data_IF_970519466433
#
_entry.id   IF_970519466433
#
_cell.length_a   1.000
_cell.length_b   1.000
_cell.length_c   1.000
_cell.angle_alpha   90.00
_cell.angle_beta   90.00
_cell.angle_gamma   90.00
#
_symmetry.space_group_name_H-M   'P 1'
#
loop_
_entity.id
_entity.type
_entity.pdbx_description
1 polymer ?
#
# COMPACT_ATOMS: atom_id res chain seq x y z
N UNK A 1 80.62 3.00 46.78
CA UNK A 1 80.57 4.08 45.52
C UNK A 1 80.39 4.04 44.64
N UNK A 2 79.73 3.54 43.89
CA UNK A 2 79.23 3.84 42.23
C UNK A 2 78.09 3.07 42.43
N UNK A 3 76.61 3.78 41.72
CA UNK A 3 75.53 3.79 40.94
C UNK A 3 75.68 2.74 40.01
N UNK A 4 74.86 2.18 39.71
CA UNK A 4 74.51 1.49 38.42
C UNK A 4 72.31 1.32 38.50
N UNK A 5 71.97 2.10 37.85
CA UNK A 5 70.63 2.53 37.80
C UNK A 5 70.28 1.70 36.64
N UNK A 6 69.00 0.21 36.91
CA UNK A 6 68.67 -0.03 36.15
C UNK A 6 67.53 0.16 35.79
N UNK A 7 67.05 1.18 34.71
CA UNK A 7 65.64 1.56 34.14
C UNK A 7 65.00 0.35 33.88
N UNK A 8 63.62 0.00 34.39
CA UNK A 8 63.13 -0.97 34.02
C UNK A 8 61.83 -0.26 32.72
N UNK A 9 61.72 -0.11 31.75
CA UNK A 9 61.13 0.40 30.73
C UNK A 9 59.75 -0.92 30.67
N UNK A 10 58.52 -0.45 31.09
CA UNK A 10 57.68 -1.29 31.23
C UNK A 10 56.95 -0.24 29.49
N UNK A 11 56.70 -1.24 28.66
CA UNK A 11 56.01 -0.76 27.39
C UNK A 11 54.70 -1.06 27.89
N UNK A 12 53.70 -0.32 28.19
CA UNK A 12 52.46 -0.89 27.93
C UNK A 12 51.39 -0.36 27.17
N UNK A 13 51.75 -1.88 26.31
CA UNK A 13 50.75 -1.81 24.79
C UNK A 13 49.34 -1.66 25.35
N UNK A 14 49.09 -0.52 25.21
CA UNK A 14 46.92 -0.19 24.93
C UNK A 14 46.76 -0.57 23.65
N UNK A 15 46.28 -1.89 23.65
CA UNK A 15 45.59 -2.26 22.20
C UNK A 15 44.37 -1.77 22.89
N UNK A 16 43.81 -0.55 22.48
CA UNK A 16 42.75 0.01 22.04
C UNK A 16 42.02 -0.82 20.97
N UNK A 17 41.01 -1.53 21.66
CA UNK A 17 39.81 -2.67 21.16
C UNK A 17 39.15 -1.01 20.68
N UNK A 18 39.20 -0.75 18.97
CA UNK A 18 38.99 0.21 18.31
C UNK A 18 37.34 -0.82 18.22
N UNK A 19 35.89 -1.15 19.13
CA UNK A 19 34.76 -1.53 18.62
C UNK A 19 34.03 -0.55 17.04
N UNK A 20 33.47 -1.54 16.53
CA UNK A 20 32.89 -1.04 15.75
C UNK A 20 32.24 0.38 15.58
N UNK A 21 32.58 1.07 15.63
CA UNK A 21 32.30 2.49 15.19
C UNK A 21 30.67 2.55 15.06
N UNK A 22 29.63 2.74 15.15
CA UNK A 22 28.20 3.21 15.22
C UNK A 22 28.60 4.16 13.78
N UNK A 23 27.69 3.34 12.82
CA UNK A 23 28.19 3.47 11.81
C UNK A 23 27.05 4.61 11.73
N UNK A 24 27.38 6.44 11.93
CA UNK A 24 26.50 7.08 11.75
C UNK A 24 25.67 7.19 11.00
N UNK A 25 24.43 7.73 10.96
CA UNK A 25 23.10 7.76 10.44
C UNK A 25 23.87 8.87 9.22
N UNK A 26 24.50 8.53 8.29
CA UNK A 26 24.77 9.59 7.29
C UNK A 26 23.33 9.67 6.86
N UNK A 27 22.86 11.16 6.88
CA UNK A 27 21.78 11.82 6.54
C UNK A 27 20.84 10.93 5.02
N UNK A 28 20.22 10.05 5.27
CA UNK A 28 19.81 9.48 4.30
C UNK A 28 19.51 11.02 2.91
N UNK A 29 19.94 10.29 1.86
CA UNK A 29 20.22 11.27 0.93
C UNK A 29 18.85 11.56 0.64
N UNK A 30 18.61 12.84 1.06
CA UNK A 30 17.03 13.28 0.82
C UNK A 30 16.77 13.56 -0.56
N UNK A 31 15.47 12.25 -0.62
CA UNK A 31 15.22 11.81 -2.02
C UNK A 31 14.00 12.87 -2.03
N UNK A 32 14.32 13.00 -3.67
CA UNK A 32 13.47 14.40 -3.97
C UNK A 32 12.77 14.22 -5.26
N UNK A 33 11.42 14.22 -4.93
CA UNK A 33 10.34 14.27 -6.39
C UNK A 33 9.98 15.41 -6.79
N UNK A 34 10.10 15.25 -7.91
CA UNK A 34 10.15 16.28 -8.99
C UNK A 34 8.64 16.15 -9.42
N UNK A 35 7.83 16.69 -9.66
CA UNK A 35 6.60 16.32 -10.47
C UNK A 35 6.73 16.65 -11.80
N UNK A 36 6.76 15.64 -12.91
CA UNK A 36 6.79 15.44 -14.53
C UNK A 36 5.66 15.98 -14.91
N UNK A 37 4.77 15.27 -14.74
CA UNK A 37 2.80 16.02 -15.22
C UNK A 37 2.01 15.37 -13.78
N UNK A 38 0.92 16.06 -14.38
CA UNK A 38 -0.43 15.30 -13.64
C UNK A 38 -1.58 15.35 -14.76
N UNK A 39 -2.48 14.31 -14.30
CA UNK A 39 -3.53 14.29 -15.46
C UNK A 39 -4.65 13.89 -15.24
N UNK A 40 -5.89 12.80 -15.92
CA UNK A 40 -6.57 12.87 -15.58
C UNK A 40 -6.93 11.40 -16.45
N UNK A 41 -7.69 10.08 -15.51
CA UNK A 41 -8.00 9.00 -16.02
C UNK A 41 -9.46 8.99 -16.68
N UNK A 42 -9.89 8.83 -17.33
CA UNK A 42 -11.49 8.31 -17.28
C UNK A 42 -11.72 6.93 -17.24
N UNK A 43 -12.19 6.31 -15.93
CA UNK A 43 -12.70 5.51 -15.82
C UNK A 43 -13.89 4.94 -16.77
N UNK A 44 -14.43 5.37 -17.09
CA UNK A 44 -15.93 5.47 -17.55
C UNK A 44 -16.15 6.50 -18.75
N UNK A 45 -16.98 6.26 -19.80
CA UNK A 45 -17.52 7.13 -20.49
C UNK A 45 -18.84 8.16 -20.14
N UNK A 46 -18.65 9.44 -20.18
CA UNK A 46 -18.90 10.15 -20.00
C UNK A 46 -20.56 10.12 -20.19
N UNK A 47 -21.44 10.31 -19.14
CA UNK A 47 -22.80 9.81 -19.09
C UNK A 47 -23.30 8.43 -19.08
N UNK A 48 -22.68 8.08 -17.97
CA UNK A 48 -23.11 6.71 -17.24
C UNK A 48 -23.62 7.70 -16.25
N UNK A 49 -25.07 7.99 -16.65
CA UNK A 49 -26.23 8.50 -15.53
C UNK A 49 -26.49 7.21 -14.78
N UNK A 50 -26.29 7.11 -13.99
CA UNK A 50 -27.42 6.29 -12.62
C UNK A 50 -27.68 5.16 -13.15
N UNK A 51 -27.21 4.20 -12.04
CA UNK A 51 -28.34 3.22 -11.29
C UNK A 51 -28.75 4.28 -10.23
N UNK A 52 -29.99 4.17 -10.66
CA UNK A 52 -31.07 5.23 -9.90
C UNK A 52 -31.11 6.36 -9.42
N UNK A 53 -30.54 7.33 -10.43
CA UNK A 53 -30.75 8.76 -10.53
C UNK A 53 -29.60 9.32 -9.06
N UNK A 54 -28.37 8.86 -9.34
CA UNK A 54 -27.21 8.70 -8.53
C UNK A 54 -26.03 8.51 -9.35
N UNK A 55 -25.57 9.72 -9.26
CA UNK A 55 -24.17 9.99 -10.30
C UNK A 55 -23.19 8.44 -9.80
N UNK A 56 -22.74 7.95 -10.67
CA UNK A 56 -21.38 6.80 -10.56
C UNK A 56 -20.44 7.87 -10.45
N UNK A 57 -19.96 7.86 -9.35
CA UNK A 57 -18.12 8.11 -8.82
C UNK A 57 -17.12 6.97 -9.42
N UNK A 58 -15.96 7.42 -10.15
CA UNK A 58 -15.08 6.60 -10.29
C UNK A 58 -14.47 7.06 -8.59
N UNK A 59 -14.56 6.49 -7.80
CA UNK A 59 -13.40 6.26 -6.02
C UNK A 59 -12.23 5.41 -6.41
N UNK A 60 -11.04 5.43 -6.90
CA UNK A 60 -9.97 4.82 -7.18
C UNK A 60 -9.14 4.66 -5.90
N UNK A 61 -9.15 3.13 -5.90
CA UNK A 61 -8.75 3.29 -4.49
C UNK A 61 -6.76 2.40 -4.79
N UNK A 62 -6.72 1.91 -5.47
CA UNK A 62 -5.22 1.27 -6.15
C UNK A 62 -5.11 1.62 -7.00
N UNK A 63 -3.38 1.38 -7.47
CA UNK A 63 -2.42 1.44 -9.05
C UNK A 63 -1.13 0.39 -8.75
N UNK A 64 -1.38 -0.47 -9.41
CA UNK A 64 -0.32 -1.14 -9.85
C UNK A 64 0.61 -1.05 -11.86
N UNK A 65 1.64 -1.69 -11.33
CA UNK A 65 2.34 -1.97 -12.51
C UNK A 65 2.31 -3.12 -13.06
N UNK A 66 2.09 -4.10 -13.84
CA UNK A 66 2.02 -5.16 -13.91
C UNK A 66 1.90 -5.97 -15.85
N UNK A 67 2.84 -6.76 -15.93
CA UNK A 67 2.85 -7.35 -17.45
C UNK A 67 2.50 -6.05 -18.07
N UNK A 68 3.35 -5.07 -18.42
CA UNK A 68 3.54 -3.91 -19.35
C UNK A 68 2.34 -2.61 -19.14
N UNK A 69 1.61 -3.34 -18.30
CA UNK A 69 0.28 -2.20 -18.04
C UNK A 69 0.26 -1.97 -17.03
N UNK A 70 -0.77 -0.57 -16.73
CA UNK A 70 -1.31 -0.25 -15.13
C UNK A 70 -2.52 -0.75 -14.76
N UNK A 71 -2.70 -1.36 -13.68
CA UNK A 71 -4.43 -1.56 -13.47
C UNK A 71 -4.45 -0.93 -12.00
N UNK A 72 -5.25 -0.27 -12.06
CA UNK A 72 -6.29 -0.01 -11.25
C UNK A 72 -8.12 -0.56 -10.79
N UNK A 73 -7.98 -0.16 -9.96
CA UNK A 73 -9.25 -0.84 -8.84
C UNK A 73 -10.03 0.42 -8.44
N UNK A 74 -11.30 0.54 -8.59
CA UNK A 74 -12.60 1.02 -7.98
C UNK A 74 -12.88 1.09 -6.95
N UNK A 75 -13.08 1.33 -6.06
CA UNK A 75 -13.75 0.92 -4.55
C UNK A 75 -15.23 0.80 -4.65
N UNK A 76 -15.98 0.91 -5.97
CA UNK A 76 -17.35 1.14 -6.16
C UNK A 76 -17.76 0.33 -6.84
N UNK A 77 -18.49 -0.49 -7.16
CA UNK A 77 -19.20 -1.10 -8.38
C UNK A 77 -19.30 -0.16 -9.46
N UNK A 78 -18.85 -0.27 -10.49
CA UNK A 78 -18.79 -0.02 -11.98
C UNK A 78 -20.20 0.05 -12.40
N UNK A 79 -20.96 0.81 -13.73
CA UNK A 79 -22.21 0.33 -14.21
C UNK A 79 -21.71 -1.04 -14.65
N UNK A 80 -23.34 -1.86 -14.48
CA UNK A 80 -23.18 -2.99 -14.30
C UNK A 80 -22.89 -3.97 -15.61
N UNK A 81 -22.90 -3.24 -16.61
CA UNK A 81 -22.58 -3.42 -17.94
C UNK A 81 -21.20 -3.15 -18.53
N UNK A 82 -20.47 -2.47 -17.59
CA UNK A 82 -19.14 -2.09 -18.17
C UNK A 82 -17.98 -3.48 -17.03
N UNK A 83 -18.18 -3.80 -16.12
CA UNK A 83 -16.99 -4.75 -15.64
C UNK A 83 -17.23 -5.08 -14.14
N UNK A 84 -16.00 -5.53 -14.01
CA UNK A 84 -14.96 -5.66 -13.03
C UNK A 84 -14.74 -4.28 -12.25
N UNK A 85 -14.62 -3.78 -11.17
CA UNK A 85 -13.79 -2.99 -10.73
C UNK A 85 -12.03 -2.91 -11.13
N UNK A 86 -11.65 -3.38 -11.17
CA UNK A 86 -10.66 -3.67 -12.14
C UNK A 86 -10.27 -2.97 -13.58
N UNK A 87 -9.90 -2.00 -13.83
CA UNK A 87 -9.50 -1.70 -15.15
C UNK A 87 -7.91 -1.60 -15.19
N UNK A 88 -7.73 -2.01 -16.83
CA UNK A 88 -6.68 -2.35 -17.27
C UNK A 88 -6.64 -0.90 -17.99
N UNK A 89 -4.84 -0.34 -17.86
CA UNK A 89 -4.71 0.70 -19.15
C UNK A 89 -2.88 0.56 -19.89
N UNK A 90 -3.10 1.16 -20.66
CA UNK A 90 -1.74 0.92 -21.24
C UNK A 90 -1.32 2.29 -20.70
N UNK A 91 0.11 2.23 -20.83
CA UNK A 91 1.62 3.15 -20.38
C UNK A 91 1.88 4.32 -21.34
N UNK A 92 1.46 5.52 -21.36
CA UNK A 92 1.97 5.98 -20.06
C UNK A 92 0.04 6.26 -19.51
N UNK A 93 0.10 6.06 -18.10
CA UNK A 93 -1.25 6.40 -17.37
C UNK A 93 -1.76 7.32 -17.58
N UNK A 94 -3.43 7.31 -17.84
CA UNK A 94 -4.12 8.52 -18.82
C UNK A 94 -4.93 8.26 -19.85
N UNK A 95 -4.69 7.07 -20.63
CA UNK A 95 -5.11 6.35 -21.96
C UNK A 95 -6.77 5.98 -21.72
N UNK A 96 -7.28 5.06 -22.06
CA UNK A 96 -8.92 4.64 -22.06
C UNK A 96 -8.53 3.37 -21.20
N UNK A 97 -9.63 3.25 -20.27
CA UNK A 97 -9.54 1.98 -19.48
C UNK A 97 -10.31 0.68 -20.29
N UNK A 98 -9.73 -0.72 -20.04
CA UNK A 98 -9.97 -1.83 -20.57
C UNK A 98 -10.73 -2.34 -19.35
N UNK A 99 -12.12 -2.44 -19.19
CA UNK A 99 -12.41 -3.19 -18.13
C UNK A 99 -12.11 -4.57 -18.35
N UNK A 100 -11.89 -5.38 -17.28
CA UNK A 100 -11.87 -7.07 -16.69
C UNK A 100 -13.24 -7.71 -17.17
N UNK A 101 -13.09 -8.98 -17.71
CA UNK A 101 -14.47 -9.60 -17.78
C UNK A 101 -15.23 -9.58 -16.65
N UNK A 102 -16.54 -9.56 -16.58
CA UNK A 102 -16.85 -9.61 -15.19
C UNK A 102 -17.33 -10.47 -13.88
N UNK A 103 -17.27 -11.99 -14.54
CA UNK A 103 -17.39 -13.26 -13.72
C UNK A 103 -16.63 -13.30 -12.30
N UNK A 104 -15.34 -12.50 -12.50
CA UNK A 104 -14.44 -13.17 -11.83
C UNK A 104 -14.25 -12.62 -10.42
N UNK A 105 -14.79 -10.89 -10.28
CA UNK A 105 -15.15 -10.64 -9.49
C UNK A 105 -16.28 -9.65 -9.45
N UNK A 106 -17.13 -10.37 -9.60
CA UNK A 106 -18.86 -10.11 -8.94
C UNK A 106 -19.22 -10.23 -7.91
N UNK A 107 -18.93 -10.80 -6.90
CA UNK A 107 -18.75 -11.00 -5.34
C UNK A 107 -18.08 -10.54 -4.51
N UNK A 108 -17.02 -9.51 -5.22
CA UNK A 108 -15.97 -8.28 -4.56
C UNK A 108 -16.77 -7.49 -4.17
N UNK A 109 -16.26 -6.64 -2.64
CA UNK A 109 -16.59 -5.32 -2.54
C UNK A 109 -15.63 -4.49 -1.86
N UNK A 110 -15.63 -3.51 -2.27
CA UNK A 110 -14.41 -2.94 -1.58
C UNK A 110 -12.92 -3.15 -2.00
N UNK A 111 -12.23 -3.37 -3.55
CA UNK A 111 -11.28 -3.33 -3.90
C UNK A 111 -10.32 -2.17 -3.65
N UNK A 112 -9.84 -2.28 -2.29
CA UNK A 112 -9.01 -1.60 -2.00
C UNK A 112 -6.84 -1.20 -2.22
N UNK A 113 -6.74 -2.56 -2.38
CA UNK A 113 -4.90 -2.48 -2.61
C UNK A 113 -4.79 -3.58 -3.41
N UNK A 114 -3.64 -2.92 -4.48
CA UNK A 114 -2.67 -3.72 -5.50
C UNK A 114 -1.56 -3.78 -5.22
N UNK A 115 -0.95 -5.18 -5.46
CA UNK A 115 0.38 -5.14 -5.47
C UNK A 115 1.31 -5.91 -6.14
N UNK A 116 1.85 -5.80 -6.66
CA UNK A 116 3.20 -6.44 -8.05
C UNK A 116 4.17 -7.40 -7.60
N UNK A 117 4.28 -8.41 -7.95
CA UNK A 117 5.36 -9.11 -7.65
C UNK A 117 5.73 -10.53 -8.73
N UNK A 118 6.80 -10.94 -8.21
CA UNK A 118 7.59 -11.84 -9.37
C UNK A 118 6.70 -12.75 -10.10
N UNK A 119 5.70 -13.07 -9.33
CA UNK A 119 5.17 -14.19 -10.11
C UNK A 119 3.74 -13.79 -10.42
N UNK A 120 2.96 -12.74 -10.00
CA UNK A 120 1.36 -11.92 -10.27
C UNK A 120 1.51 -10.74 -9.88
N UNK A 121 0.25 -10.74 -9.81
CA UNK A 121 -0.46 -9.25 -9.17
C UNK A 121 -1.23 -9.82 -8.04
N UNK A 122 -1.36 -9.04 -7.18
CA UNK A 122 -2.14 -9.42 -5.86
C UNK A 122 -3.56 -8.00 -5.95
N UNK A 123 -4.90 -8.75 -5.62
CA UNK A 123 -5.38 -7.64 -5.04
C UNK A 123 -5.97 -8.08 -3.74
N UNK A 124 -6.13 -7.18 -2.81
CA UNK A 124 -6.63 -6.91 -1.72
C UNK A 124 -8.25 -6.10 -1.28
N UNK A 125 -8.95 -6.90 -0.79
CA UNK A 125 -10.33 -6.20 -0.39
C UNK A 125 -9.86 -5.16 1.38
N UNK A 126 -10.55 -3.81 1.36
CA UNK A 126 -10.59 -3.60 2.82
C UNK A 126 -10.32 -4.27 3.97
N UNK A 127 -11.43 -5.51 3.78
CA UNK A 127 -11.12 -5.93 5.30
C UNK A 127 -12.17 -5.44 6.40
N UNK A 128 -12.93 -4.41 6.01
CA UNK A 128 -13.40 -3.47 6.98
C UNK A 128 -15.10 -4.16 7.39
N UNK A 129 -15.65 -5.22 7.41
CA UNK A 129 -16.86 -5.83 7.97
C UNK A 129 -16.92 -7.18 8.37
N UNK A 130 -17.27 -7.23 9.32
CA UNK A 130 -17.58 -8.10 10.49
C UNK A 130 -19.41 -8.31 11.04
N UNK A 131 -20.29 -8.17 10.81
CA UNK A 131 -21.31 -7.95 11.52
C UNK A 131 -22.77 -8.73 10.24
N UNK A 132 -23.18 -10.10 10.94
CA UNK A 132 -24.38 -11.01 10.80
C UNK A 132 -24.34 -11.12 9.50
N UNK A 133 -24.20 -12.28 8.44
CA UNK A 133 -24.77 -13.12 7.86
C UNK A 133 -24.16 -12.64 6.29
N UNK A 134 -23.22 -11.62 6.03
CA UNK A 134 -22.83 -11.53 4.62
C UNK A 134 -21.78 -10.58 4.17
N UNK A 135 -20.60 -11.37 4.34
CA UNK A 135 -19.30 -10.11 4.79
C UNK A 135 -18.25 -10.97 3.58
N UNK A 136 -18.49 -11.91 3.05
CA UNK A 136 -17.16 -12.95 2.46
C UNK A 136 -16.36 -11.47 1.22
N UNK A 137 -18.00 -11.43 0.52
CA UNK A 137 -17.03 -10.20 0.34
C UNK A 137 -16.61 -8.90 -0.14
N UNK A 138 -16.22 -8.63 1.11
CA UNK A 138 -15.75 -7.79 1.84
C UNK A 138 -14.15 -8.10 2.25
N UNK A 139 -13.93 -9.40 2.36
CA UNK A 139 -12.75 -10.20 2.77
C UNK A 139 -12.06 -10.92 2.36
N UNK A 140 -11.25 -10.26 1.47
CA UNK A 140 -10.92 -11.26 -0.22
C UNK A 140 -9.67 -10.88 -0.01
N UNK A 141 -8.45 -11.80 -0.72
CA UNK A 141 -7.60 -12.14 -0.95
C UNK A 141 -7.15 -12.46 -2.32
N UNK A 142 -6.80 -11.97 -3.51
CA UNK A 142 -6.68 -11.97 -5.19
C UNK A 142 -5.05 -12.44 -5.11
N UNK A 143 -4.61 -13.19 -6.44
CA UNK A 143 -3.80 -13.96 -7.16
C UNK A 143 -3.79 -13.88 -8.24
N UNK A 144 -3.73 -13.06 -9.18
CA UNK A 144 -3.05 -13.63 -10.78
C UNK A 144 -2.13 -13.97 -10.80
N UNK A 145 -1.92 -14.89 -11.19
CA UNK A 145 -0.56 -15.73 -11.80
C UNK A 145 0.02 -15.38 -12.83
N UNK A 146 1.33 -14.85 -13.13
CA UNK A 146 1.38 -14.37 -14.83
C UNK A 146 1.43 -15.19 -15.83
N UNK A 147 0.57 -15.01 -16.73
CA UNK A 147 0.39 -15.34 -18.02
C UNK A 147 -1.14 -15.91 -17.85
N UNK A 148 -1.57 -15.81 -16.61
CA UNK A 148 -3.20 -16.55 -16.52
C UNK A 148 -4.24 -15.46 -16.70
N UNK A 149 -5.43 -16.04 -17.04
CA UNK A 149 -6.33 -15.00 -17.29
C UNK A 149 -7.44 -15.17 -15.68
N UNK A 150 -7.43 -15.72 -15.12
CA UNK A 150 -8.62 -15.85 -14.00
C UNK A 150 -7.37 -15.97 -12.84
N UNK A 151 -7.98 -14.85 -11.68
CA UNK A 151 -7.29 -14.79 -10.69
C UNK A 151 -7.86 -15.76 -9.45
N UNK A 152 -7.15 -16.67 -8.76
CA UNK A 152 -7.30 -17.30 -7.59
C UNK A 152 -7.63 -16.63 -5.98
N UNK A 153 -8.40 -17.00 -5.72
CA UNK A 153 -8.92 -16.54 -4.54
C UNK A 153 -8.53 -17.15 -3.11
N UNK A 154 -7.66 -16.28 -2.56
CA UNK A 154 -6.42 -16.75 -1.63
C UNK A 154 -7.02 -17.61 -0.57
N UNK A 155 -6.85 -18.76 0.27
CA UNK A 155 -7.58 -19.24 1.10
C UNK A 155 -9.03 -19.39 1.28
N UNK A 156 -10.06 -19.35 -0.13
CA UNK A 156 -11.22 -19.12 -0.25
C UNK A 156 -11.83 -20.58 0.95
N UNK A 157 -12.80 -19.83 1.45
CA UNK A 157 -14.17 -20.45 2.58
C UNK A 157 -15.37 -19.72 1.98
N UNK A 158 -16.13 -20.77 2.18
CA UNK A 158 -17.60 -20.39 2.17
C UNK A 158 -18.17 -19.98 3.17
N UNK A 159 -19.03 -18.78 2.82
CA UNK A 159 -19.91 -18.45 4.30
C UNK A 159 -21.27 -19.28 4.00
N UNK A 160 -21.62 -19.73 5.61
CA UNK A 160 -23.00 -20.92 5.75
C UNK A 160 -23.71 -19.92 5.26
N UNK A 161 -24.25 -18.80 5.86
CA UNK A 161 -25.29 -18.23 5.51
C UNK A 161 -25.55 -17.61 4.20
N UNK A 162 -25.07 -16.78 4.07
CA UNK A 162 -24.86 -16.02 2.22
C UNK A 162 -24.46 -16.95 0.92
N UNK A 163 -23.41 -17.95 1.55
CA UNK A 163 -22.57 -18.28 0.25
C UNK A 163 -21.88 -18.09 -0.51
N UNK A 164 -21.07 -16.59 -0.19
CA UNK A 164 -20.27 -16.17 -0.69
C UNK A 164 -18.87 -16.84 0.03
N UNK A 165 -17.62 -16.78 -1.15
CA UNK A 165 -16.39 -16.88 -0.22
C UNK A 165 -15.65 -15.90 -0.05
N UNK A 166 -14.57 -16.11 0.85
CA UNK A 166 -14.06 -15.36 1.56
C UNK A 166 -12.54 -15.55 1.66
N UNK A 167 -11.56 -14.47 2.07
CA UNK A 167 -10.29 -15.30 2.72
C UNK A 167 -10.46 -15.08 4.73
N UNK A 168 -11.52 -16.18 4.63
CA UNK A 168 -11.91 -15.63 6.18
C UNK A 168 -11.01 -15.99 7.43
N UNK A 169 -10.22 -17.06 7.01
CA UNK A 169 -9.19 -17.90 7.98
C UNK A 169 -7.85 -16.32 8.25
N UNK A 170 -7.63 -15.47 7.08
CA UNK A 170 -6.76 -14.58 7.32
C UNK A 170 -7.04 -13.53 8.36
N UNK A 171 -8.52 -13.34 7.61
CA UNK A 171 -9.56 -12.30 8.15
C UNK A 171 -9.44 -12.70 9.62
N UNK A 172 -9.86 -13.88 10.04
CA UNK A 172 -9.93 -14.21 11.62
C UNK A 172 -8.55 -14.27 12.29
N UNK A 173 -7.27 -14.50 11.29
CA UNK A 173 -6.05 -14.43 12.14
C UNK A 173 -5.19 -13.22 12.29
N UNK A 174 -5.72 -11.83 11.71
CA UNK A 174 -5.67 -10.58 11.55
C UNK A 174 -6.16 -10.17 12.73
N UNK A 175 -8.04 -9.93 13.08
CA UNK A 175 -8.15 -9.95 13.91
C UNK A 175 -8.03 -10.21 15.59
N UNK A 176 -7.66 -11.12 15.54
CA UNK A 176 -7.07 -11.99 16.69
C UNK A 176 -5.38 -11.89 17.14
N UNK A 177 -4.81 -11.12 16.41
CA UNK A 177 -3.39 -10.48 16.40
C UNK A 177 -3.51 -9.18 16.68
N UNK A 178 -4.72 -8.57 16.52
CA UNK A 178 -5.01 -7.02 16.37
C UNK A 178 -5.99 -6.87 17.90
N UNK A 179 -6.74 -7.62 18.49
CA UNK A 179 -7.34 -7.66 19.77
C UNK A 179 -8.55 -7.08 19.48
N UNK A 180 -9.06 -6.29 18.27
CA UNK A 180 -10.20 -5.21 18.42
C UNK A 180 -11.21 -5.67 17.09
N UNK A 181 -12.35 -5.43 17.32
CA UNK A 181 -13.35 -5.88 16.39
C UNK A 181 -13.41 -5.17 15.20
N UNK A 182 -12.61 -3.97 14.78
CA UNK A 182 -13.05 -3.74 13.69
C UNK A 182 -11.19 -2.86 13.42
N UNK A 183 -10.82 -3.47 11.72
CA UNK A 183 -9.86 -2.90 11.19
C UNK A 183 -10.24 -2.51 10.03
N UNK A 184 -9.06 -1.83 9.03
CA UNK A 184 -9.12 -1.52 7.68
C UNK A 184 -8.08 -1.78 6.92
N UNK A 185 -7.53 -2.46 6.14
CA UNK A 185 -6.24 -2.66 5.17
C UNK A 185 -6.09 -1.86 4.30
N UNK A 186 -5.50 -0.93 3.48
CA UNK A 186 -5.77 -0.53 2.27
C UNK A 186 -4.20 -0.15 1.92
N UNK A 187 -3.07 -0.86 2.30
CA UNK A 187 -1.79 -1.29 2.08
C UNK A 187 -1.52 -2.81 1.60
N UNK A 188 -0.81 -2.86 -0.19
CA UNK A 188 -0.67 -3.85 0.05
C UNK A 188 0.42 -4.16 -0.73
N UNK A 189 1.69 -4.81 -0.53
CA UNK A 189 2.84 -5.13 -1.16
C UNK A 189 3.42 -6.63 -1.05
N UNK A 190 4.25 -7.15 -1.71
CA UNK A 190 5.35 -8.14 -2.04
C UNK A 190 6.11 -7.66 -1.66
N UNK A 191 6.80 -8.53 -0.40
CA UNK A 191 8.03 -8.05 0.26
C UNK A 191 8.89 -9.04 -0.47
N UNK A 192 10.30 -9.20 0.12
CA UNK A 192 11.73 -10.34 -0.33
C UNK A 192 10.92 -11.97 0.46
N UNK A 193 11.32 -12.56 -0.06
CA UNK A 193 11.20 -13.90 0.62
C UNK A 193 9.42 -14.11 1.11
N UNK A 194 9.30 -13.89 0.03
CA UNK A 194 7.43 -14.67 0.06
C UNK A 194 6.79 -14.26 1.08
N UNK A 195 7.23 -12.86 1.40
CA UNK A 195 6.34 -11.91 2.37
C UNK A 195 5.15 -11.28 1.94
N UNK A 196 3.57 -11.23 2.20
CA UNK A 196 3.22 -10.57 2.12
C UNK A 196 2.89 -9.26 3.17
N UNK A 197 2.78 -7.53 2.56
CA UNK A 197 3.00 -6.85 3.73
C UNK A 197 1.69 -5.69 3.64
N UNK A 198 0.39 -6.20 4.51
CA UNK A 198 -0.84 -5.65 4.63
C UNK A 198 -0.72 -4.35 5.80
N UNK A 199 -0.99 -3.16 4.64
CA UNK A 199 -0.94 -2.18 5.23
C UNK A 199 -2.62 -1.34 6.00
N UNK A 200 -2.23 -1.28 7.27
CA UNK A 200 -3.45 -1.14 8.54
C UNK A 200 -3.56 0.46 8.16
N UNK A 201 -4.83 0.92 7.92
CA UNK A 201 -5.55 2.05 8.10
C UNK A 201 -6.11 2.18 9.44
N UNK A 202 -6.94 1.76 9.73
CA UNK A 202 -7.97 1.99 10.96
C UNK A 202 -8.07 0.60 11.88
N UNK A 203 -8.34 1.13 12.91
CA UNK A 203 -8.23 0.53 14.06
C UNK A 203 -9.54 0.67 15.01
N UNK A 204 -10.21 -0.23 15.77
CA UNK A 204 -11.04 0.46 16.91
C UNK A 204 -12.37 -0.57 16.94
N UNK A 205 -13.42 0.22 17.65
CA UNK A 205 -14.84 -0.72 17.99
C UNK A 205 -15.74 -0.73 16.84
N UNK A 206 -15.61 -0.09 15.82
CA UNK A 206 -16.41 -0.51 14.19
C UNK A 206 -15.70 0.75 13.35
N UNK A 207 -16.30 0.76 12.44
CA UNK A 207 -16.34 1.21 11.20
C UNK A 207 -16.59 3.63 11.36
N UNK A 208 -17.04 3.45 12.27
CA UNK A 208 -17.55 4.75 13.38
C UNK A 208 -16.84 5.24 14.37
N UNK A 209 -15.85 4.27 14.91
CA UNK A 209 -15.51 4.40 16.10
C UNK A 209 -13.99 3.72 15.77
N UNK A 210 -13.11 4.43 15.18
CA UNK A 210 -11.58 3.83 14.85
C UNK A 210 -10.70 5.20 15.16
N UNK A 211 -9.80 4.70 15.30
CA UNK A 211 -8.06 5.36 15.36
C UNK A 211 -7.56 4.98 14.23
N UNK A 212 -6.88 5.98 13.26
CA UNK A 212 -6.06 5.89 11.73
C UNK A 212 -4.55 5.35 12.50
N UNK A 213 -4.18 4.68 12.03
CA UNK A 213 -3.14 3.79 12.19
C UNK A 213 -2.30 4.49 10.99
N UNK A 214 -0.90 3.63 11.05
CA UNK A 214 0.50 3.82 10.15
C UNK A 214 0.85 2.72 10.66
N UNK A 215 0.60 1.47 10.95
CA UNK A 215 1.05 0.08 11.05
C UNK A 215 1.21 -1.07 10.03
N UNK A 216 2.11 -1.45 9.84
CA UNK A 216 2.23 -2.80 8.48
C UNK A 216 1.90 -3.98 9.34
N UNK A 217 1.37 -4.87 9.17
CA UNK A 217 1.17 -6.05 9.25
C UNK A 217 1.78 -6.91 7.84
N UNK A 218 2.80 -7.89 8.30
CA UNK A 218 3.30 -8.53 7.26
C UNK A 218 2.73 -10.17 8.04
N UNK A 219 3.29 -11.17 6.97
CA UNK A 219 2.58 -12.68 6.61
C UNK A 219 3.33 -13.54 5.92
N UNK A 220 3.97 -14.70 6.32
CA UNK A 220 4.65 -15.71 4.90
C UNK A 220 3.41 -16.32 4.26
N UNK A 221 4.25 -17.04 2.64
CA UNK A 221 3.33 -17.38 2.28
C UNK A 221 4.49 -18.45 1.13
N UNK A 222 3.95 -19.52 0.93
CA UNK A 222 4.50 -20.37 -0.38
C UNK A 222 3.45 -20.78 -1.35
N UNK A 223 4.07 -21.30 -2.69
CA UNK A 223 3.43 -21.64 -3.58
C UNK A 223 2.99 -23.11 -3.24
N UNK A 224 1.86 -23.68 -3.58
CA UNK A 224 1.34 -25.17 -3.62
C UNK A 224 1.85 -25.53 -4.96
N UNK A 225 1.43 -27.09 -5.29
CA UNK A 225 2.27 -27.84 -6.75
C UNK A 225 1.51 -27.05 -7.88
N UNK A 226 0.13 -26.48 -7.43
CA UNK A 226 -0.45 -25.70 -8.76
C UNK A 226 0.36 -24.42 -9.27
N UNK A 227 0.97 -23.60 -8.04
CA UNK A 227 1.61 -22.57 -8.35
C UNK A 227 0.43 -21.36 -7.37
N UNK A 228 0.07 -21.86 -6.77
CA UNK A 228 -1.44 -21.40 -6.09
C UNK A 228 -0.60 -20.57 -4.55
N UNK A 229 -0.58 -19.32 -4.28
CA UNK A 229 -0.05 -19.18 -2.95
C UNK A 229 -0.89 -19.77 -1.54
N UNK A 230 -0.06 -19.76 -0.72
CA UNK A 230 -0.64 -20.87 0.82
C UNK A 230 -0.12 -19.77 1.52
N UNK A 231 -0.93 -19.40 2.72
CA UNK A 231 -0.51 -18.14 3.59
C UNK A 231 -0.15 -19.05 4.69
N UNK A 232 0.89 -18.77 5.16
CA UNK A 232 1.06 -18.81 6.97
C UNK A 232 0.56 -17.79 7.82
N UNK A 233 -0.69 -18.04 8.38
CA UNK A 233 -0.90 -16.87 8.71
C UNK A 233 -1.07 -16.77 10.39
N UNK A 234 0.85 -16.75 11.05
CA UNK A 234 1.76 -16.09 12.04
C UNK A 234 1.88 -14.75 11.23
N UNK A 235 0.37 -13.80 11.59
CA UNK A 235 0.95 -12.32 11.89
C UNK A 235 1.95 -11.82 12.64
N UNK A 236 3.15 -11.39 11.51
CA UNK A 236 4.11 -10.54 12.39
C UNK A 236 3.92 -8.66 12.33
N UNK A 237 4.61 -7.85 13.03
CA UNK A 237 4.27 -6.67 12.31
C UNK A 237 5.33 -5.36 12.59
N UNK A 238 5.46 -4.72 11.80
CA UNK A 238 6.40 -3.89 11.18
C UNK A 238 6.39 -2.52 11.92
N UNK A 239 6.62 -2.28 13.10
CA UNK A 239 6.66 -0.69 13.54
C UNK A 239 6.84 0.04 13.04
N UNK A 240 6.62 1.42 12.53
CA UNK A 240 6.82 2.56 11.61
C UNK A 240 6.91 3.26 12.60
N UNK A 241 7.96 4.66 12.56
CA UNK A 241 8.62 5.33 13.47
C UNK A 241 8.86 6.41 12.18
N UNK A 242 7.99 7.89 12.95
CA UNK A 242 7.25 9.25 12.21
C UNK A 242 8.65 10.42 12.75
N UNK A 243 9.12 11.01 12.11
CA UNK A 243 9.47 12.05 12.58
C UNK A 243 8.47 12.87 13.53
N UNK A 244 9.39 13.82 14.30
CA UNK A 244 9.06 14.33 15.41
C UNK A 244 7.53 15.08 14.71
N UNK A 245 7.91 16.11 13.75
CA UNK A 245 7.02 16.77 13.14
C UNK A 245 5.21 16.28 12.72
N UNK A 246 5.75 15.02 12.30
CA UNK A 246 4.37 14.13 11.95
C UNK A 246 3.94 13.24 13.14
N UNK A 247 4.61 12.99 13.82
CA UNK A 247 3.28 12.40 15.22
C UNK A 247 2.68 12.65 15.10
N UNK A 248 2.04 14.22 15.56
CA UNK A 248 0.55 14.26 16.04
C UNK A 248 -0.46 13.92 14.74
N UNK A 249 -0.17 13.94 13.59
CA UNK A 249 -0.85 14.20 12.42
C UNK A 249 -1.96 13.13 12.31
N UNK A 250 -2.79 13.30 12.07
CA UNK A 250 -4.29 12.03 11.87
C UNK A 250 -3.92 11.65 10.39
N UNK A 251 -2.63 10.91 10.27
CA UNK A 251 -2.39 10.22 9.41
C UNK A 251 -2.71 8.93 9.31
N UNK A 252 -3.74 8.30 8.19
CA UNK A 252 -3.73 7.28 7.41
C UNK A 252 -3.03 6.62 6.69
N UNK A 253 -2.62 5.17 6.57
CA UNK A 253 -2.01 4.53 5.87
C UNK A 253 -3.14 4.00 4.18
N UNK A 254 -2.25 4.91 3.48
CA UNK A 254 -3.73 4.80 2.12
C UNK A 254 -3.21 3.85 1.14
N UNK A 255 -1.86 3.51 0.89
CA UNK A 255 -0.77 2.98 -0.13
C UNK A 255 0.14 2.53 0.46
N UNK A 256 0.83 0.92 -0.57
CA UNK A 256 2.11 0.59 -0.15
C UNK A 256 2.93 -0.24 -0.88
N UNK A 257 4.09 0.06 -1.67
CA UNK A 257 4.62 -0.67 -2.66
C UNK A 257 6.07 -0.51 -2.50
N UNK A 258 6.64 -2.34 -2.85
CA UNK A 258 8.17 -2.54 -2.40
C UNK A 258 8.58 -2.47 -3.88
N UNK A 259 9.79 -1.61 -3.54
CA UNK A 259 11.11 -1.93 -4.67
C UNK A 259 11.94 -2.81 -4.42
N UNK A 260 12.01 -4.27 -5.22
CA UNK A 260 12.84 -4.60 -5.12
C UNK A 260 14.32 -4.38 -5.17
N UNK A 261 15.16 -3.22 -6.27
CA UNK A 261 16.07 -2.73 -6.80
C UNK A 261 16.63 -1.73 -5.85
N UNK A 262 15.81 -1.25 -4.81
CA UNK A 262 16.30 -0.28 -4.19
C UNK A 262 16.04 -1.58 -2.72
N UNK A 263 15.40 -2.29 -2.51
CA UNK A 263 15.37 -3.07 -1.18
C UNK A 263 14.55 -2.27 -0.01
N UNK A 264 13.32 -1.63 -0.44
CA UNK A 264 12.65 -0.31 0.20
C UNK A 264 11.04 0.38 -0.10
N UNK A 265 10.49 0.30 0.55
CA UNK A 265 9.01 0.46 0.46
C UNK A 265 9.18 1.77 0.31
N UNK A 266 7.78 1.93 -0.29
CA UNK A 266 7.37 3.33 -0.49
C UNK A 266 5.77 3.20 -0.20
N UNK A 267 5.60 4.67 0.76
CA UNK A 267 3.84 4.42 0.91
C UNK A 267 3.52 5.56 0.43
N UNK A 268 2.03 5.98 0.44
CA UNK A 268 1.22 6.85 0.81
C UNK A 268 0.46 7.32 2.42
N UNK A 269 -0.03 7.84 2.76
CA UNK A 269 -0.71 8.27 3.89
C UNK A 269 -1.44 9.61 3.51
N UNK A 270 -2.76 9.10 3.68
CA UNK A 270 -3.81 10.53 3.79
C UNK A 270 -4.51 11.18 4.81
N UNK A 271 -4.62 11.85 5.00
CA UNK A 271 -5.47 13.01 6.10
C UNK A 271 -6.65 13.35 5.41
N UNK A 272 -7.70 12.61 6.58
CA UNK A 272 -8.95 12.87 6.24
C UNK A 272 -10.00 13.49 7.72
N UNK A 273 -9.67 14.49 7.94
CA UNK A 273 -10.73 14.97 8.80
C UNK A 273 -11.37 16.32 8.47
N UNK A 274 -12.85 15.86 8.88
CA UNK A 274 -13.85 16.67 8.54
C UNK A 274 -13.77 18.42 9.14
N UNK A 275 -13.86 18.98 7.92
CA UNK A 275 -13.72 20.30 7.62
C UNK A 275 -12.05 20.90 7.81
N UNK A 276 -11.15 20.02 7.35
CA UNK A 276 -10.18 19.97 7.05
C UNK A 276 -9.64 20.31 5.63
N UNK A 277 -8.88 20.74 4.61
CA UNK A 277 -8.77 19.92 2.83
C UNK A 277 -7.72 18.61 3.21
N UNK A 278 -8.32 17.75 2.57
CA UNK A 278 -7.65 16.70 1.98
C UNK A 278 -5.96 16.67 1.76
N UNK A 279 -5.39 15.92 2.13
CA UNK A 279 -3.85 16.21 2.08
C UNK A 279 -3.26 14.87 2.25
N UNK A 280 -1.88 14.82 1.42
CA UNK A 280 -1.23 13.21 1.45
C UNK A 280 -0.08 13.60 1.66
N UNK A 281 0.93 12.37 1.98
CA UNK A 281 2.11 12.56 2.04
C UNK A 281 2.51 11.52 1.25
N UNK A 282 3.97 11.16 1.00
CA UNK A 282 4.90 10.00 0.43
C UNK A 282 5.28 9.80 1.65
N UNK A 283 6.20 8.62 1.79
CA UNK A 283 7.23 8.31 3.01
C UNK A 283 7.89 7.02 2.29
N UNK A 284 9.21 7.11 2.76
CA UNK A 284 10.13 6.03 2.13
C UNK A 284 10.80 5.09 3.36
N UNK A 285 11.15 3.84 3.17
CA UNK A 285 11.95 3.26 4.65
C UNK A 285 12.95 2.14 3.82
N UNK A 286 14.15 2.00 4.14
CA UNK A 286 14.53 0.61 3.54
C UNK A 286 14.22 -0.28 4.32
N UNK A 287 14.32 -1.68 3.50
CA UNK A 287 14.10 -3.12 4.61
C UNK A 287 14.52 -3.94 4.59
N UNK A 288 14.95 -4.61 5.45
CA UNK A 288 15.84 -5.87 5.41
C UNK A 288 15.24 -6.78 5.91
N UNK A 289 14.94 -8.30 5.58
CA UNK A 289 14.75 -9.43 6.18
C UNK A 289 14.82 -9.50 7.70
N UNK A 290 13.42 -9.65 8.34
CA UNK A 290 13.51 -9.65 9.51
C UNK A 290 13.39 -8.21 10.85
N UNK A 291 13.34 -7.42 9.72
CA UNK A 291 12.80 -5.78 10.47
C UNK A 291 12.20 -5.93 11.30
N UNK A 292 12.21 -5.13 12.51
CA UNK A 292 10.69 -5.24 13.27
C UNK A 292 10.41 -4.06 13.47
N UNK A 293 11.25 -3.06 12.77
CA UNK A 293 11.07 -1.61 13.09
C UNK A 293 11.58 -0.61 11.98
N UNK A 294 10.93 -0.15 11.07
CA UNK A 294 11.58 1.11 10.18
C UNK A 294 11.03 3.17 10.74
N UNK A 295 12.38 3.58 10.39
CA UNK A 295 12.81 4.24 10.48
C UNK A 295 11.39 5.44 9.25
N UNK A 296 10.43 6.31 9.08
CA UNK A 296 9.68 6.76 7.82
C UNK A 296 10.92 8.02 7.51
N UNK A 297 11.01 7.96 6.18
CA UNK A 297 11.43 9.37 5.35
C UNK A 297 10.49 9.54 5.02
N UNK A 298 10.04 11.27 4.74
CA UNK A 298 9.41 11.82 4.00
C UNK A 298 9.80 12.39 2.85
N UNK A 299 9.36 11.79 1.77
CA UNK A 299 10.13 12.31 0.38
C UNK A 299 10.12 13.72 0.04
N UNK A 300 10.73 14.78 -0.28
CA UNK A 300 10.91 16.19 -0.25
C UNK A 300 10.35 16.36 -1.64
N UNK A 301 10.39 17.37 -1.74
CA UNK A 301 9.89 17.97 -3.25
C UNK A 301 10.73 18.83 -3.86
N UNK A 302 10.89 19.17 -4.71
CA UNK A 302 11.92 20.55 -5.36
C UNK A 302 12.42 21.29 -4.66
N UNK A 303 11.35 21.92 -3.59
CA UNK A 303 11.84 23.13 -2.69
C UNK A 303 12.80 22.42 -1.44
N UNK A 304 12.71 21.33 -0.73
CA UNK A 304 13.13 20.47 0.06
C UNK A 304 12.00 20.50 1.37
N UNK A 305 11.20 20.52 1.04
CA UNK A 305 9.86 20.94 2.08
C UNK A 305 9.26 19.16 2.03
N UNK A 306 8.92 18.82 3.11
CA UNK A 306 8.43 17.77 3.05
C UNK A 306 6.87 17.42 1.43
N UNK A 307 6.91 16.18 0.60
CA UNK A 307 5.97 16.49 -0.27
C UNK A 307 4.82 16.16 0.38
N UNK A 308 4.61 17.42 0.02
CA UNK A 308 2.87 16.90 0.77
C UNK A 308 1.52 17.71 -0.79
N UNK A 309 0.69 16.92 -1.24
CA UNK A 309 -0.15 17.20 -1.81
C UNK A 309 -1.40 17.16 -1.69
N UNK A 310 -2.17 18.22 -2.46
CA UNK A 310 -3.65 18.98 -1.74
C UNK A 310 -5.01 17.95 -1.94
N UNK A 311 -4.49 16.30 -2.25
CA UNK A 311 -5.72 14.95 -2.37
C UNK A 311 -5.43 14.07 -1.54
N UNK A 312 -6.43 13.00 -1.42
CA UNK A 312 -6.37 11.93 -0.86
C UNK A 312 -5.75 10.76 -1.88
N UNK A 313 -4.57 10.39 -1.56
CA UNK A 313 -3.99 9.84 -2.65
C UNK A 313 -4.28 8.22 -2.17
N UNK A 314 -4.68 7.30 -2.53
CA UNK A 314 -5.36 6.10 -2.15
C UNK A 314 -4.30 4.89 -3.42
N UNK A 315 -3.99 5.24 -4.55
CA UNK A 315 -2.54 4.28 -5.55
C UNK A 315 -1.42 5.12 -5.49
N UNK A 316 -0.48 4.17 -5.00
CA UNK A 316 1.33 4.39 -5.30
C UNK A 316 2.21 3.18 -6.00
N UNK A 317 2.17 3.60 -7.22
CA UNK A 317 3.11 2.19 -8.02
C UNK A 317 4.26 2.88 -8.65
N UNK A 318 4.98 2.32 -8.87
CA UNK A 318 6.07 2.61 -10.13
C UNK A 318 5.85 1.82 -11.37
N UNK A 319 5.91 2.77 -12.65
CA UNK A 319 5.82 2.73 -13.84
C UNK A 319 7.25 2.04 -14.35
N UNK A 320 6.79 1.72 -15.80
CA UNK A 320 8.25 1.25 -16.41
C UNK A 320 9.72 1.86 -16.54
N UNK A 321 9.48 3.29 -16.19
CA UNK A 321 10.50 3.78 -16.48
C UNK A 321 11.28 4.16 -15.27
N UNK A 322 10.75 3.76 -13.99
CA UNK A 322 10.83 3.80 -12.71
C UNK A 322 10.56 5.60 -12.12
N UNK A 323 9.15 6.14 -12.91
CA UNK A 323 8.57 7.00 -12.61
C UNK A 323 7.66 6.79 -11.34
N UNK A 324 7.27 7.81 -10.64
CA UNK A 324 6.41 7.27 -9.10
C UNK A 324 5.27 7.89 -9.60
N UNK A 325 3.98 6.88 -9.74
CA UNK A 325 2.71 7.55 -9.65
C UNK A 325 2.13 7.48 -8.68
N UNK A 326 1.00 8.57 -8.28
CA UNK A 326 0.27 8.63 -7.63
C UNK A 326 -1.05 8.96 -8.07
N UNK A 327 -1.97 8.27 -7.86
CA UNK A 327 -3.47 7.97 -7.90
C UNK A 327 -4.47 8.43 -6.76
N UNK A 328 -5.22 9.69 -7.06
CA UNK A 328 -6.01 10.02 -6.03
C UNK A 328 -7.64 10.06 -5.81
N UNK A 329 -7.99 9.61 -4.96
CA UNK A 329 -10.20 9.80 -4.83
C UNK A 329 -10.35 10.15 -3.73
N UNK A 330 -10.21 11.64 -4.67
CA UNK A 330 -11.11 12.88 -3.44
C UNK A 330 -12.32 12.40 -3.14
N UNK A 331 -12.80 11.48 -2.94
CA UNK A 331 -14.20 10.87 -2.83
C UNK A 331 -15.07 11.68 -3.98
N UNK A 332 -16.04 12.29 -3.36
CA UNK A 332 -17.08 12.68 -4.27
C UNK A 332 -16.55 14.53 -4.54
N UNK A 333 -15.74 15.00 -3.91
CA UNK A 333 -15.08 16.31 -4.26
C UNK A 333 -14.78 16.52 -5.45
N UNK A 334 -15.67 16.97 -6.34
CA UNK A 334 -14.92 17.38 -7.96
C UNK A 334 -14.05 18.84 -7.83
N UNK A 335 -12.69 18.61 -7.35
CA UNK A 335 -11.79 19.15 -6.96
C UNK A 335 -11.07 19.47 -8.63
N UNK A 336 -11.15 20.77 -8.48
CA UNK A 336 -10.30 21.63 -9.68
C UNK A 336 -11.46 20.68 -11.32
N UNK A 337 -12.32 20.90 -11.45
CA UNK A 337 -12.87 20.68 -12.61
C UNK A 337 -13.22 19.18 -12.77
N UNK A 338 -12.57 18.26 -12.14
CA UNK A 338 -12.78 17.16 -12.28
C UNK A 338 -14.12 16.31 -12.34
N UNK A 339 -14.66 15.14 -13.18
CA UNK A 339 -15.94 14.77 -13.43
C UNK A 339 -15.98 13.48 -12.66
N UNK A 340 -16.96 13.22 -12.37
CA UNK A 340 -17.42 11.85 -11.41
C UNK A 340 -16.68 10.71 -12.07
N UNK A 341 -16.95 10.09 -13.28
CA UNK A 341 -16.21 9.21 -13.85
C UNK A 341 -14.56 9.22 -14.06
N UNK A 342 -14.08 10.05 -13.81
CA UNK A 342 -12.63 10.91 -13.42
C UNK A 342 -11.52 10.55 -12.40
N UNK A 343 -10.72 10.12 -12.47
CA UNK A 343 -9.53 10.34 -11.16
C UNK A 343 -8.12 11.16 -12.29
N UNK A 344 -7.99 12.18 -10.73
CA UNK A 344 -6.69 12.86 -11.12
C UNK A 344 -5.43 12.11 -10.89
N UNK A 345 -4.18 12.43 -11.25
CA UNK A 345 -3.20 11.35 -10.51
C UNK A 345 -1.74 12.13 -10.95
N UNK A 346 -0.68 11.72 -10.34
CA UNK A 346 0.37 12.37 -10.81
C UNK A 346 1.55 11.40 -10.95
N UNK A 347 2.29 12.10 -12.09
CA UNK A 347 3.50 11.48 -12.11
C UNK A 347 4.69 12.05 -11.69
N UNK A 348 5.78 11.17 -10.87
CA UNK A 348 6.41 11.73 -10.35
C UNK A 348 7.92 11.38 -10.82
N UNK A 349 8.82 11.92 -11.21
CA UNK A 349 10.19 11.68 -10.69
C UNK A 349 10.94 11.61 -9.60
N UNK A 350 11.78 10.65 -8.92
CA UNK A 350 12.48 10.21 -7.89
C UNK A 350 14.05 10.67 -7.98
N UNK A 351 14.45 11.91 -7.95
CA UNK A 351 16.02 12.17 -7.89
C UNK A 351 16.84 11.75 -6.45
N UNK A 352 17.97 11.03 -6.34
CA UNK A 352 18.93 10.69 -5.26
C UNK A 352 19.61 11.98 -4.96
#
# INVERSE_FOLDING_TARGET
>A
MKTNLFILSILLLFAACRGPKPQNQKEAAAFVLAQLDSGRIDCFAPHFDSIEQRWTFCEGSALAYWADHFYLVSDKSLPPNLGSPLLKMDAPLGGKAQYFPTNYLAEVEKLEALATGPKGLWAMTAFDRLKDDDWAGYNQLWFWKNGEKQPFLVGAEVQEESGQKGSLALQKAIKDYLGQPYFKLEGLAEGPEQQLFLGLRALGKSYKEFDYQLRILSLKYDYNAAGMPVLDLNIEELALDLPAWAKDLPLGLSSLDYRAEEQAFYLATSMEVEGQALSSYVWRFPYQKGQKKANLAVLQGVKKQPFKVPHKAEGLCFGPKGELYLLFDDDRELLWGRQPHQLDYYRLRLDK
#
